data_IF_538131925392
#
_entry.id   IF_538131925392
#
_cell.length_a   1.000
_cell.length_b   1.000
_cell.length_c   1.000
_cell.angle_alpha   90.00
_cell.angle_beta   90.00
_cell.angle_gamma   90.00
#
_symmetry.space_group_name_H-M   'P 1'
#
loop_
_entity.id
_entity.type
_entity.pdbx_description
1 polymer ?
#
# COMPACT_ATOMS: atom_id res chain seq x y z
N UNK A 1 -47.77 -47.66 -47.24
CA UNK A 1 -46.91 -46.16 -46.90
C UNK A 1 -46.83 -45.70 -45.84
N UNK A 2 -45.82 -46.10 -45.23
CA UNK A 2 -45.37 -45.93 -43.63
C UNK A 2 -44.37 -44.33 -43.94
N UNK A 3 -44.82 -43.13 -43.22
CA UNK A 3 -43.95 -42.29 -43.20
C UNK A 3 -43.52 -42.15 -42.25
N UNK A 4 -42.17 -41.62 -41.83
CA UNK A 4 -41.35 -41.63 -41.06
C UNK A 4 -40.96 -40.42 -40.91
N UNK A 5 -41.53 -39.78 -39.64
CA UNK A 5 -41.11 -38.28 -38.87
C UNK A 5 -39.92 -38.51 -38.52
N UNK A 6 -38.75 -37.66 -39.09
CA UNK A 6 -37.50 -37.52 -38.39
C UNK A 6 -37.57 -36.18 -37.65
N UNK A 7 -37.61 -36.04 -36.27
CA UNK A 7 -37.28 -35.11 -35.58
C UNK A 7 -36.00 -34.55 -34.98
N UNK A 8 -35.95 -33.00 -35.50
CA UNK A 8 -34.57 -32.71 -35.61
C UNK A 8 -34.49 -31.77 -34.03
N UNK A 9 -33.80 -32.36 -33.36
CA UNK A 9 -33.53 -31.76 -31.97
C UNK A 9 -32.29 -31.19 -32.24
N UNK A 10 -32.94 -29.63 -32.35
CA UNK A 10 -31.87 -28.83 -31.83
C UNK A 10 -31.53 -28.17 -30.43
N UNK A 11 -30.06 -28.67 -30.53
CA UNK A 11 -29.94 -28.57 -28.62
C UNK A 11 -29.83 -26.67 -29.04
N UNK A 12 -29.69 -26.15 -28.06
CA UNK A 12 -29.84 -24.90 -27.75
C UNK A 12 -28.66 -25.38 -26.60
N UNK A 13 -27.51 -24.87 -26.92
CA UNK A 13 -26.47 -24.94 -26.64
C UNK A 13 -26.14 -22.97 -26.34
N UNK A 14 -26.73 -22.77 -24.68
CA UNK A 14 -26.42 -21.84 -24.19
C UNK A 14 -24.84 -21.58 -23.67
N UNK A 15 -24.84 -20.69 -24.66
CA UNK A 15 -22.78 -20.28 -24.37
C UNK A 15 -23.25 -18.77 -23.17
N UNK A 16 -22.76 -19.39 -21.96
CA UNK A 16 -22.56 -18.38 -21.01
C UNK A 16 -21.15 -17.35 -21.33
N UNK A 17 -21.82 -16.37 -21.97
CA UNK A 17 -20.62 -15.22 -22.00
C UNK A 17 -19.77 -15.19 -20.69
N UNK A 18 -19.17 -16.01 -20.21
CA UNK A 18 -18.42 -15.19 -18.50
C UNK A 18 -17.91 -13.60 -19.07
N UNK A 19 -18.40 -12.85 -18.83
CA UNK A 19 -17.45 -11.65 -18.85
C UNK A 19 -16.37 -11.54 -17.99
N UNK A 20 -15.03 -11.64 -18.16
CA UNK A 20 -14.24 -11.49 -17.50
C UNK A 20 -13.94 -9.87 -17.40
N UNK A 21 -13.96 -9.35 -16.46
CA UNK A 21 -13.73 -8.27 -15.73
C UNK A 21 -12.21 -8.19 -16.00
N UNK A 22 -11.65 -7.02 -17.03
CA UNK A 22 -10.10 -6.89 -16.66
C UNK A 22 -9.86 -6.58 -15.50
N UNK A 23 -8.76 -6.91 -14.16
CA UNK A 23 -8.38 -6.58 -13.58
C UNK A 23 -8.11 -5.18 -13.32
N UNK A 24 -8.39 -4.68 -12.05
CA UNK A 24 -8.07 -3.32 -12.16
C UNK A 24 -6.52 -3.00 -11.51
N UNK A 25 -6.11 -2.66 -12.39
CA UNK A 25 -4.32 -2.35 -11.85
C UNK A 25 -4.25 -0.91 -10.64
N UNK A 26 -3.77 -1.34 -9.79
CA UNK A 26 -3.29 -0.88 -8.69
C UNK A 26 -1.89 -0.29 -8.51
N UNK A 27 -1.20 1.11 -9.34
CA UNK A 27 0.19 1.42 -8.92
C UNK A 27 0.57 1.47 -7.53
N UNK A 28 0.92 0.75 -6.86
CA UNK A 28 1.83 0.54 -5.48
C UNK A 28 3.19 1.40 -5.33
N UNK A 29 3.34 2.69 -4.90
CA UNK A 29 4.70 3.90 -5.15
C UNK A 29 5.76 3.13 -3.47
N UNK A 30 6.58 3.04 -3.65
CA UNK A 30 7.56 3.05 -2.74
C UNK A 30 8.80 3.45 -3.65
N UNK A 31 10.14 4.42 -2.50
CA UNK A 31 11.20 4.61 -2.16
C UNK A 31 11.97 3.69 -1.84
N UNK A 32 11.49 2.35 -1.32
CA UNK A 32 12.57 1.65 -0.92
C UNK A 32 13.35 0.76 -1.82
N UNK A 33 14.08 0.62 -2.12
CA UNK A 33 14.60 -0.56 -2.99
C UNK A 33 14.43 -1.68 -2.53
N UNK A 34 13.97 -2.37 -3.74
CA UNK A 34 13.01 -3.61 -4.02
C UNK A 34 13.60 -4.88 -3.45
N UNK A 35 15.20 -4.66 -3.02
CA UNK A 35 15.34 -6.67 -2.20
C UNK A 35 15.56 -5.74 -0.53
N UNK A 36 14.83 -4.27 -0.24
CA UNK A 36 14.80 -4.46 1.38
C UNK A 36 13.41 -4.67 2.14
N UNK A 37 13.69 -4.85 3.13
CA UNK A 37 12.62 -6.20 3.98
C UNK A 37 11.56 -5.63 3.41
N UNK A 38 10.88 -4.32 3.79
CA UNK A 38 9.76 -3.34 3.71
C UNK A 38 9.31 -3.65 2.58
N UNK A 39 9.79 -3.23 1.22
CA UNK A 39 9.44 -3.96 -0.35
C UNK A 39 8.91 -5.15 -0.24
N UNK A 40 10.35 -6.04 -0.25
CA UNK A 40 10.15 -7.21 -0.68
C UNK A 40 9.59 -8.24 0.03
N UNK A 41 9.30 -8.36 2.06
CA UNK A 41 8.42 -9.05 2.18
C UNK A 41 7.17 -8.17 2.84
N UNK A 42 7.13 -7.05 3.31
CA UNK A 42 6.09 -6.11 3.75
C UNK A 42 5.09 -6.08 2.76
N UNK A 43 5.65 -4.88 1.57
CA UNK A 43 4.13 -4.51 0.51
C UNK A 43 4.07 -6.03 -0.84
N UNK A 44 5.41 -6.46 -0.93
CA UNK A 44 4.99 -7.20 -1.89
C UNK A 44 4.18 -8.76 -1.43
N UNK A 45 4.29 -9.04 -0.36
CA UNK A 45 3.50 -9.57 0.44
C UNK A 45 1.70 -9.04 0.92
N UNK A 46 1.52 -7.71 1.31
CA UNK A 46 0.52 -7.73 0.91
C UNK A 46 -0.37 -7.33 -0.17
N UNK A 47 0.41 -6.95 -1.58
CA UNK A 47 0.08 -7.02 -2.63
C UNK A 47 -0.57 -8.28 -3.32
N UNK A 48 0.20 -9.31 -3.00
CA UNK A 48 0.12 -10.58 -2.99
C UNK A 48 -1.07 -11.00 -2.27
N UNK A 49 -1.55 -10.67 -1.34
CA UNK A 49 -2.80 -10.99 -0.47
C UNK A 49 -3.63 -10.44 -1.10
N UNK A 50 -4.07 -8.84 -1.28
CA UNK A 50 -4.94 -8.30 -1.86
C UNK A 50 -5.55 -9.12 -3.47
N UNK A 51 -4.45 -9.02 -3.95
CA UNK A 51 -4.77 -9.94 -5.36
C UNK A 51 -5.14 -11.39 -5.18
N UNK A 52 -4.80 -12.13 -4.25
CA UNK A 52 -5.68 -12.90 -4.01
C UNK A 52 -6.97 -12.73 -3.48
N UNK A 53 -7.53 -11.86 -2.58
CA UNK A 53 -8.40 -11.78 -1.73
C UNK A 53 -9.70 -11.11 -2.70
N UNK A 54 -8.73 -10.37 -3.72
CA UNK A 54 -10.16 -9.80 -4.38
C UNK A 54 -10.97 -10.85 -5.24
N UNK A 55 -9.88 -12.06 -5.78
CA UNK A 55 -10.75 -12.98 -6.72
C UNK A 55 -10.29 -12.47 -8.18
N UNK A 56 -9.23 -11.24 -8.47
CA UNK A 56 -9.05 -11.16 -10.16
C UNK A 56 -9.64 -9.57 -10.33
N UNK A 57 -10.31 -9.05 -9.22
CA UNK A 57 -10.69 -7.82 -9.29
C UNK A 57 -9.86 -6.89 -9.39
N UNK A 58 -9.00 -7.15 -8.63
CA UNK A 58 -8.03 -5.93 -8.52
C UNK A 58 -6.74 -6.96 -8.58
N UNK A 59 -5.67 -5.84 -9.11
CA UNK A 59 -3.75 -6.12 -9.28
C UNK A 59 -3.14 -5.27 -9.11
N UNK A 60 -2.11 -5.10 -7.84
CA UNK A 60 -1.40 -4.30 -7.46
C UNK A 60 -0.23 -4.72 -7.72
N UNK A 61 0.15 -3.23 -8.31
CA UNK A 61 1.60 -3.94 -9.02
C UNK A 61 2.45 -2.66 -8.41
N UNK A 62 3.64 -3.03 -7.54
CA UNK A 62 4.50 -2.65 -7.05
C UNK A 62 5.95 -2.11 -7.84
N UNK A 63 5.81 -0.44 -8.03
CA UNK A 63 6.82 0.67 -8.40
C UNK A 63 7.88 0.90 -7.03
N UNK A 64 8.95 -0.03 -6.52
CA UNK A 64 10.03 0.22 -5.83
C UNK A 64 11.23 0.74 -5.94
N UNK A 65 12.18 1.46 -5.11
CA UNK A 65 13.03 1.90 -5.40
C UNK A 65 13.32 4.21 -5.71
N UNK A 66 11.73 4.32 -5.73
CA UNK A 66 11.56 5.72 -6.17
C UNK A 66 11.41 5.88 -7.39
N UNK A 67 11.07 4.67 -8.46
CA UNK A 67 11.39 4.87 -9.92
C UNK A 67 9.83 5.91 -10.31
N UNK A 68 9.11 6.31 -9.57
CA UNK A 68 8.09 6.86 -9.64
C UNK A 68 8.05 8.30 -9.27
N UNK A 69 8.99 8.28 -7.82
CA UNK A 69 9.41 9.44 -6.95
C UNK A 69 9.92 9.40 -5.88
N UNK A 70 10.75 10.55 -5.52
CA UNK A 70 11.77 10.21 -4.71
C UNK A 70 10.93 10.05 -2.88
N UNK A 71 11.53 10.19 -2.12
CA UNK A 71 10.59 10.30 -0.57
C UNK A 71 9.90 11.16 -0.31
N UNK A 72 10.05 12.74 -0.29
CA UNK A 72 9.82 13.80 -0.32
C UNK A 72 8.40 13.50 -1.29
N UNK A 73 8.40 13.35 -2.25
CA UNK A 73 7.25 12.76 -3.27
C UNK A 73 6.35 12.37 -3.24
N UNK A 74 6.12 11.45 -2.44
CA UNK A 74 5.37 10.02 -2.22
C UNK A 74 4.06 10.58 -2.21
N UNK A 75 3.74 11.50 -1.21
CA UNK A 75 2.18 12.52 -0.73
C UNK A 75 1.84 12.87 -2.32
N UNK A 76 2.51 13.60 -2.91
CA UNK A 76 2.08 13.82 -4.43
C UNK A 76 1.80 13.45 -5.11
N UNK A 77 2.24 12.25 -5.72
CA UNK A 77 2.57 11.01 -6.65
C UNK A 77 1.22 10.49 -5.98
N UNK A 78 0.32 10.33 -4.85
CA UNK A 78 -1.12 9.73 -4.97
C UNK A 78 -2.18 10.55 -4.68
N UNK A 79 -1.48 12.04 -4.59
CA UNK A 79 -3.00 12.91 -4.74
C UNK A 79 -2.93 13.31 -6.47
N UNK A 80 -1.45 13.61 -7.06
CA UNK A 80 -1.85 13.79 -8.44
C UNK A 80 -1.85 12.47 -9.10
N UNK A 81 -2.65 11.06 -8.66
CA UNK A 81 -2.97 10.32 -8.98
C UNK A 81 -1.83 9.54 -10.33
N UNK A 82 -0.42 9.83 -10.11
CA UNK A 82 0.58 9.20 -10.82
C UNK A 82 0.83 7.58 -9.72
N UNK A 83 0.52 7.63 -8.65
CA UNK A 83 0.20 6.18 -8.24
C UNK A 83 -1.26 6.45 -7.45
N UNK A 84 -1.90 4.53 -6.98
CA UNK A 84 -2.89 4.57 -6.57
C UNK A 84 -2.64 4.56 -4.99
N UNK A 85 -1.23 3.91 -4.58
CA UNK A 85 -0.96 3.75 -3.13
C UNK A 85 0.17 4.02 -3.24
N UNK A 86 0.61 4.42 -1.77
CA UNK A 86 2.10 5.04 -1.88
C UNK A 86 2.32 4.38 0.07
N UNK A 87 3.41 3.59 -0.01
CA UNK A 87 4.06 3.32 1.54
C UNK A 87 5.07 4.70 1.88
N UNK A 88 5.69 5.58 2.55
CA UNK A 88 6.17 6.56 2.83
C UNK A 88 6.73 6.92 4.50
N UNK A 89 7.86 7.11 4.88
CA UNK A 89 7.82 7.69 5.81
C UNK A 89 7.32 9.51 6.02
N UNK A 90 6.45 9.68 7.22
CA UNK A 90 5.51 10.80 6.92
C UNK A 90 6.33 12.28 7.28
N UNK A 91 7.61 11.97 8.22
CA UNK A 91 9.01 12.80 8.43
C UNK A 91 9.38 13.21 7.03
N UNK A 92 9.07 12.17 6.00
CA UNK A 92 10.42 12.89 4.56
C UNK A 92 9.58 13.77 4.55
N UNK A 93 8.13 14.09 4.25
CA UNK A 93 7.37 14.85 3.60
C UNK A 93 7.40 15.97 4.60
N UNK A 94 8.45 16.94 4.12
CA UNK A 94 8.46 17.87 5.15
C UNK A 94 7.26 19.16 5.01
N UNK A 95 6.43 19.64 6.23
CA UNK A 95 5.39 20.20 6.50
C UNK A 95 4.15 19.72 6.67
N UNK A 96 4.28 18.27 6.24
CA UNK A 96 2.57 17.99 5.57
C UNK A 96 1.78 17.04 6.59
N UNK A 97 2.65 16.58 7.55
CA UNK A 97 2.52 15.69 8.73
C UNK A 97 2.89 16.30 9.94
N UNK A 98 3.02 17.23 10.40
CA UNK A 98 2.89 17.51 11.82
C UNK A 98 2.83 17.18 12.85
N UNK A 99 1.66 16.71 12.87
CA UNK A 99 1.06 16.09 14.28
C UNK A 99 1.55 14.39 14.30
N UNK A 100 1.45 14.03 12.73
CA UNK A 100 2.47 12.28 12.74
C UNK A 100 3.38 12.04 13.08
N UNK A 101 4.18 13.27 12.63
CA UNK A 101 5.42 13.29 12.86
C UNK A 101 6.27 13.68 13.99
N UNK A 102 5.35 13.78 15.10
CA UNK A 102 5.59 13.67 16.77
C UNK A 102 6.37 12.37 17.40
N UNK A 103 4.88 11.25 16.62
CA UNK A 103 6.09 10.31 17.05
C UNK A 103 7.09 10.26 16.52
N UNK A 104 8.20 10.73 16.00
CA UNK A 104 9.28 10.41 15.64
C UNK A 104 10.48 11.33 16.51
N UNK A 105 9.97 12.06 17.59
CA UNK A 105 10.67 12.74 18.81
C UNK A 105 11.57 11.74 19.40
N UNK A 106 12.73 12.76 19.55
CA UNK A 106 13.81 11.40 20.22
C UNK A 106 12.90 11.09 21.98
N UNK A 107 13.10 9.99 22.30
CA UNK A 107 12.42 9.44 23.49
C UNK A 107 10.93 9.83 24.03
N UNK A 108 10.55 9.72 22.75
CA UNK A 108 8.71 9.78 23.19
C UNK A 108 8.25 8.46 23.27
N UNK A 109 8.94 7.64 22.56
CA UNK A 109 8.49 6.11 22.48
C UNK A 109 9.55 5.56 22.68
N UNK A 110 9.37 4.37 23.53
CA UNK A 110 10.88 2.87 23.60
C UNK A 110 10.67 2.15 22.48
N UNK A 111 9.40 1.73 22.44
CA UNK A 111 9.37 0.71 21.06
C UNK A 111 8.56 1.15 19.87
N UNK A 112 8.75 0.60 18.61
CA UNK A 112 8.09 0.73 17.51
C UNK A 112 6.42 0.34 18.02
N UNK A 113 6.07 -1.06 18.75
CA UNK A 113 4.66 -1.14 19.19
C UNK A 113 4.24 0.07 19.82
N UNK A 114 4.27 0.56 20.87
CA UNK A 114 3.75 1.44 21.41
C UNK A 114 4.09 2.78 20.53
N UNK A 115 4.60 3.08 19.86
CA UNK A 115 4.18 4.42 19.12
C UNK A 115 3.06 4.13 17.62
N UNK A 116 3.45 2.76 17.68
CA UNK A 116 2.04 2.51 16.75
C UNK A 116 1.08 2.30 17.20
N UNK A 117 0.80 2.08 18.19
CA UNK A 117 -0.11 2.10 19.07
C UNK A 117 -1.07 3.52 19.47
N UNK A 118 -0.19 4.78 19.82
CA UNK A 118 -0.18 5.86 19.81
C UNK A 118 -0.72 6.20 18.81
N UNK A 119 -0.27 6.38 17.42
CA UNK A 119 -0.32 6.97 16.06
C UNK A 119 -1.61 6.35 15.78
N UNK A 120 -2.48 5.26 15.84
CA UNK A 120 -3.65 4.50 15.91
C UNK A 120 -4.48 5.07 16.33
N UNK A 121 -4.30 5.36 17.42
CA UNK A 121 -5.41 6.11 18.70
C UNK A 121 -5.14 7.22 18.35
N UNK A 122 -4.80 8.58 18.00
CA UNK A 122 -4.63 9.62 17.29
C UNK A 122 -5.43 9.77 16.13
N UNK A 123 -5.03 9.10 15.41
CA UNK A 123 -5.73 8.77 14.18
C UNK A 123 -7.50 8.34 14.24
N UNK A 124 -7.64 7.42 15.07
CA UNK A 124 -9.29 6.82 15.31
C UNK A 124 -10.02 8.04 16.13
N UNK A 125 -9.13 8.38 17.09
CA UNK A 125 -9.96 9.89 17.15
C UNK A 125 -9.79 11.31 16.72
N UNK A 126 -9.92 11.06 15.10
CA UNK A 126 -9.71 12.16 14.22
C UNK A 126 -9.01 13.62 14.62
N UNK A 127 -7.64 13.30 15.44
CA UNK A 127 -6.30 14.24 15.39
C UNK A 127 -5.99 14.87 14.49
N UNK A 128 -5.74 13.10 13.53
CA UNK A 128 -4.60 13.14 11.96
C UNK A 128 -5.89 13.83 10.82
N UNK A 129 -7.02 13.76 10.84
CA UNK A 129 -8.10 14.00 9.76
C UNK A 129 -7.96 14.86 8.83
N UNK A 130 -6.85 16.25 9.44
CA UNK A 130 -6.65 17.32 8.69
C UNK A 130 -5.43 16.96 7.97
N UNK A 131 -3.99 16.48 8.54
CA UNK A 131 -3.03 16.00 7.93
C UNK A 131 -3.53 15.38 6.94
N UNK A 132 -4.55 13.92 6.86
CA UNK A 132 -4.97 12.97 5.83
C UNK A 132 -6.17 13.11 4.87
N UNK A 133 -6.23 14.59 4.99
CA UNK A 133 -6.83 14.81 3.67
C UNK A 133 -6.69 14.59 2.53
N UNK A 134 -7.52 14.04 1.79
CA UNK A 134 -7.40 13.52 0.26
C UNK A 134 -6.62 12.69 -0.09
N UNK A 135 -6.38 11.83 1.15
CA UNK A 135 -6.14 10.19 1.02
C UNK A 135 -6.66 9.09 1.39
N UNK A 136 -6.50 8.19 1.53
CA UNK A 136 -7.45 7.20 2.47
C UNK A 136 -5.93 6.60 2.94
N UNK A 137 -6.09 6.60 4.40
CA UNK A 137 -4.71 5.79 5.84
C UNK A 137 -5.30 4.13 5.09
N UNK A 138 -4.18 3.31 5.01
CA UNK A 138 -4.97 2.07 4.44
C UNK A 138 -4.12 1.08 5.77
N UNK A 139 -2.93 2.04 6.62
CA UNK A 139 -2.23 1.49 7.96
C UNK A 139 -0.69 2.85 8.18
N UNK A 140 -1.05 3.07 9.56
CA UNK A 140 -0.31 3.63 9.82
C UNK A 140 1.03 2.90 10.85
N UNK A 141 2.18 2.74 11.12
CA UNK A 141 2.75 2.36 11.85
C UNK A 141 4.32 3.17 12.55
N UNK A 142 4.88 3.38 13.74
CA UNK A 142 6.31 4.00 13.61
C UNK A 142 7.38 3.01 13.92
N UNK A 143 8.68 3.29 12.79
CA UNK A 143 9.72 2.79 13.42
C UNK A 143 10.18 2.41 14.62
N UNK A 144 11.42 1.09 14.93
CA UNK A 144 12.11 1.43 16.16
C UNK A 144 12.69 2.10 16.47
N UNK A 145 13.49 2.95 17.42
CA UNK A 145 14.16 4.14 17.62
C UNK A 145 15.68 4.19 16.91
N UNK A 146 15.79 5.63 16.17
CA UNK A 146 17.23 5.49 15.20
C UNK A 146 18.11 5.11 15.81
N UNK A 147 19.44 4.52 15.55
CA UNK A 147 20.50 3.91 16.18
C UNK A 147 21.63 4.67 15.13
N UNK A 148 22.83 5.60 15.51
CA UNK A 148 23.88 5.80 14.57
C UNK A 148 24.70 5.01 14.24
N UNK A 149 24.97 4.95 12.83
CA UNK A 149 25.93 3.27 12.56
C UNK A 149 27.18 4.52 11.92
N UNK A 150 28.08 3.93 13.19
CA UNK A 150 29.60 4.38 12.36
C UNK A 150 30.31 3.02 12.20
N UNK A 151 31.25 3.41 10.96
CA UNK A 151 32.26 2.69 10.51
C UNK A 151 33.77 2.26 11.15
N UNK A 152 34.26 3.45 11.79
CA UNK A 152 35.61 3.53 11.92
C UNK A 152 35.84 4.32 13.16
N UNK A 153 34.56 5.20 13.70
CA UNK A 153 34.65 6.06 14.73
C UNK A 153 33.95 5.42 16.06
N UNK A 154 34.39 5.46 17.19
CA UNK A 154 32.82 5.30 18.28
C UNK A 154 32.57 6.64 18.41
N UNK A 155 31.70 6.88 18.65
CA UNK A 155 30.62 7.47 19.52
C UNK A 155 31.25 7.56 20.68
N UNK A 156 31.52 8.85 21.37
CA UNK A 156 32.12 9.17 22.45
C UNK A 156 31.02 10.17 23.00
N UNK A 157 30.49 9.43 24.33
CA UNK A 157 29.65 10.35 25.00
C UNK A 157 30.46 11.75 26.33
#
# INVERSE_FOLDING_TARGET
MKKKLIGLIIGIFSFSIVNASAATELKLATFEPPKAFIASKILAGWATKVNQCSAGALNVKMYAGGVLGSPPKQYDIVTSGVADISWTVLGYIGGQFPLSSVIELPFLTKTSKAGTTALNSLFKEGYLDKEMAGIKVIGLHSNPGYQIHMKDTKVVN
#
